data_IF_754578331360
#
_entry.id   IF_754578331360
#
_cell.length_a   1.000
_cell.length_b   1.000
_cell.length_c   1.000
_cell.angle_alpha   90.00
_cell.angle_beta   90.00
_cell.angle_gamma   90.00
#
_symmetry.space_group_name_H-M   'P 1'
#
loop_
_entity.id
_entity.type
_entity.pdbx_description
1 polymer ?
#
# COMPACT_ATOMS: atom_id res chain seq x y z
N UNK A 1 16.72 13.95 13.82
CA UNK A 1 14.61 13.84 13.35
C UNK A 1 14.24 13.35 14.19
N UNK A 2 12.78 13.99 14.43
CA UNK A 2 11.87 13.66 15.34
C UNK A 2 11.35 12.00 14.75
N UNK A 3 10.76 11.27 14.86
CA UNK A 3 10.12 10.18 14.64
C UNK A 3 8.64 10.47 14.89
N UNK A 4 7.80 9.76 13.14
CA UNK A 4 6.51 10.42 12.54
C UNK A 4 5.80 9.81 14.36
N UNK A 5 4.68 11.18 14.65
CA UNK A 5 3.91 10.32 16.05
C UNK A 5 2.49 9.68 15.40
N UNK A 6 2.54 9.36 13.87
CA UNK A 6 1.53 8.95 13.38
C UNK A 6 2.14 7.82 12.29
N UNK A 7 1.28 6.88 11.35
CA UNK A 7 1.40 6.11 10.29
C UNK A 7 1.31 6.90 9.45
N UNK A 8 0.52 8.36 9.24
CA UNK A 8 0.20 8.86 8.69
C UNK A 8 1.15 9.58 8.09
N UNK A 9 1.45 10.51 9.13
CA UNK A 9 2.65 11.24 9.20
C UNK A 9 4.29 10.49 8.43
N UNK A 10 4.66 9.56 8.58
CA UNK A 10 5.26 8.48 7.57
C UNK A 10 5.04 8.22 6.41
N UNK A 11 3.95 8.43 6.22
CA UNK A 11 3.44 7.86 4.82
C UNK A 11 3.17 9.26 3.97
N UNK A 12 3.37 10.26 4.65
CA UNK A 12 2.67 11.55 4.26
C UNK A 12 3.37 12.24 2.85
N UNK A 13 4.86 11.86 2.35
CA UNK A 13 5.82 11.66 1.52
C UNK A 13 5.31 11.34 0.25
N UNK A 14 4.22 10.39 0.33
CA UNK A 14 3.79 9.63 -0.81
C UNK A 14 2.67 10.31 -1.46
N UNK A 15 2.15 11.48 -0.43
CA UNK A 15 0.71 12.12 -0.94
C UNK A 15 1.15 13.05 -2.29
N UNK A 16 0.88 12.94 -3.65
CA UNK A 16 0.48 13.91 -4.70
C UNK A 16 2.03 13.15 -5.55
N UNK A 17 2.18 11.83 -5.08
CA UNK A 17 3.29 10.57 -6.26
C UNK A 17 2.29 9.90 -6.82
N UNK A 18 2.26 10.38 -8.63
CA UNK A 18 1.44 9.29 -9.53
C UNK A 18 1.73 7.52 -9.04
N UNK A 19 1.43 6.69 -8.81
CA UNK A 19 1.64 5.64 -8.73
C UNK A 19 1.56 4.82 -10.09
N UNK A 20 2.86 3.95 -10.18
CA UNK A 20 3.40 3.35 -11.74
C UNK A 20 3.46 1.54 -11.18
N UNK A 21 3.59 1.03 -12.51
CA UNK A 21 3.83 -0.74 -11.92
C UNK A 21 2.96 -1.21 -11.02
N UNK A 22 1.90 -0.56 -10.89
CA UNK A 22 1.03 -1.34 -9.93
C UNK A 22 0.39 -2.54 -10.62
N UNK A 23 0.63 -3.92 -9.95
CA UNK A 23 0.79 -5.24 -10.37
C UNK A 23 0.28 -6.04 -9.48
N UNK A 24 -1.01 -7.13 -9.75
CA UNK A 24 -0.90 -8.41 -8.27
C UNK A 24 0.33 -9.01 -8.28
N UNK A 25 0.79 -9.76 -7.24
CA UNK A 25 2.33 -10.29 -7.12
C UNK A 25 1.43 -12.40 -6.69
N UNK A 26 1.84 -12.74 -6.02
CA UNK A 26 1.98 -13.40 -5.66
C UNK A 26 0.63 -14.14 -4.92
N UNK A 27 -0.86 -15.01 -4.78
CA UNK A 27 -1.88 -14.56 -3.72
C UNK A 27 -2.20 -13.31 -3.80
N UNK A 28 -2.73 -12.67 -2.94
CA UNK A 28 -3.60 -11.81 -2.54
C UNK A 28 -2.44 -10.42 -2.30
N UNK A 29 -1.38 -10.46 -3.17
CA UNK A 29 -0.26 -9.62 -2.85
C UNK A 29 -0.32 -8.31 -3.49
N UNK A 30 -0.27 -6.97 -3.84
CA UNK A 30 0.03 -6.01 -4.79
C UNK A 30 1.23 -5.28 -4.47
N UNK A 31 1.64 -5.01 -5.61
CA UNK A 31 2.95 -4.04 -5.79
C UNK A 31 2.55 -3.01 -6.40
N UNK A 32 2.76 -1.62 -5.63
CA UNK A 32 2.10 -0.17 -6.53
C UNK A 32 3.80 0.45 -5.93
N UNK A 33 4.14 0.66 -7.38
CA UNK A 33 5.21 2.18 -7.47
C UNK A 33 5.31 3.31 -7.36
N UNK A 34 6.19 4.04 -6.64
CA UNK A 34 5.84 6.12 -6.57
C UNK A 34 7.30 6.71 -7.03
N UNK A 35 6.96 7.45 -7.37
CA UNK A 35 8.21 8.64 -7.16
C UNK A 35 9.28 7.82 -8.56
N UNK A 36 10.76 8.81 -8.63
CA UNK A 36 11.00 8.18 -10.06
C UNK A 36 11.82 6.59 -9.79
N UNK A 37 12.15 6.16 -11.17
CA UNK A 37 12.49 5.32 -10.66
C UNK A 37 13.79 4.65 -10.15
N UNK A 38 14.47 3.85 -9.47
CA UNK A 38 15.82 3.80 -8.47
C UNK A 38 16.79 3.59 -10.25
N UNK A 39 18.13 3.78 -10.06
CA UNK A 39 19.04 3.67 -10.89
C UNK A 39 19.36 2.10 -11.01
N UNK A 40 19.20 1.44 -9.71
CA UNK A 40 20.02 0.24 -9.51
C UNK A 40 19.06 -1.02 -10.07
N UNK A 41 17.60 -0.68 -9.50
CA UNK A 41 16.46 -1.35 -10.53
C UNK A 41 15.33 -0.50 -10.87
N UNK A 42 15.04 -0.28 -12.02
CA UNK A 42 14.23 0.42 -13.09
C UNK A 42 12.74 -0.12 -12.73
N UNK A 43 12.72 -1.36 -12.25
CA UNK A 43 11.28 -1.67 -11.70
C UNK A 43 10.64 -0.99 -10.54
N UNK A 44 11.61 -0.81 -9.62
CA UNK A 44 11.43 -0.24 -8.10
C UNK A 44 11.22 1.63 -8.41
N UNK A 45 10.40 2.12 -7.46
CA UNK A 45 10.41 3.30 -7.24
C UNK A 45 11.24 3.54 -6.05
N UNK A 46 10.83 5.05 -6.26
CA UNK A 46 11.87 5.55 -5.03
C UNK A 46 11.32 5.31 -3.84
N UNK A 47 10.00 4.73 -3.76
CA UNK A 47 9.10 4.39 -3.19
C UNK A 47 7.81 3.31 -3.63
N UNK A 48 8.29 1.93 -3.00
CA UNK A 48 7.40 0.83 -2.77
C UNK A 48 6.28 0.61 -1.93
N UNK A 49 5.10 0.39 -2.26
CA UNK A 49 3.93 0.11 -1.27
C UNK A 49 3.65 -1.18 -1.83
N UNK A 50 3.65 -1.95 -1.02
CA UNK A 50 3.48 -3.32 -0.54
C UNK A 50 1.97 -3.87 0.02
N UNK A 51 1.13 -4.46 -0.26
CA UNK A 51 0.00 -5.01 0.24
C UNK A 51 0.01 -6.09 0.78
N UNK A 52 -0.12 -7.02 1.79
CA UNK A 52 -0.30 -8.36 1.81
C UNK A 52 -0.90 -8.73 3.14
N UNK A 53 -1.32 -10.16 3.19
CA UNK A 53 -2.03 -10.12 4.52
C UNK A 53 -3.61 -9.74 5.18
N UNK A 54 -4.07 -8.98 4.08
CA UNK A 54 -5.06 -8.46 4.19
C UNK A 54 -6.23 -8.81 2.98
N UNK A 55 -7.57 -8.37 2.96
CA UNK A 55 -8.29 -8.52 2.13
C UNK A 55 -8.55 -7.13 1.87
N UNK A 56 -8.81 -6.85 -0.20
CA UNK A 56 -8.86 -5.29 -0.34
C UNK A 56 -9.58 -5.49 -1.59
N UNK A 57 -10.21 -4.01 -1.77
CA UNK A 57 -11.03 -3.94 -2.69
C UNK A 57 -10.36 -2.55 -3.92
N UNK A 58 -10.73 -2.69 -4.89
CA UNK A 58 -10.02 -1.43 -5.47
C UNK A 58 -11.32 -0.94 -6.73
N UNK A 59 -11.82 0.24 -6.40
CA UNK A 59 -12.88 1.05 -6.69
C UNK A 59 -12.40 1.98 -7.95
N UNK A 60 -13.45 2.16 -8.93
CA UNK A 60 -13.44 3.56 -9.85
C UNK A 60 -14.90 4.10 -9.44
N UNK A 61 -14.66 5.33 -8.94
CA UNK A 61 -15.75 5.95 -8.67
C UNK A 61 -17.01 5.49 -8.19
N UNK A 62 -17.81 5.24 -8.99
CA UNK A 62 -19.04 4.42 -8.17
C UNK A 62 -19.47 2.97 -8.65
N UNK A 63 -17.86 2.15 -9.79
CA UNK A 63 -17.96 0.99 -10.10
C UNK A 63 -17.01 0.56 -9.05
N UNK A 64 -16.91 -1.03 -9.05
CA UNK A 64 -16.35 -1.56 -7.96
C UNK A 64 -15.28 -2.27 -9.22
N UNK A 65 -14.09 -2.00 -9.36
CA UNK A 65 -13.33 -2.51 -9.81
C UNK A 65 -12.49 -3.99 -10.16
N UNK A 66 -12.13 -4.67 -8.92
CA UNK A 66 -11.88 -5.50 -8.38
C UNK A 66 -11.62 -6.15 -6.89
N UNK A 67 -11.75 -7.01 -6.33
CA UNK A 67 -11.67 -7.78 -5.18
C UNK A 67 -10.25 -8.41 -4.89
N UNK A 68 -9.98 -8.92 -3.69
CA UNK A 68 -8.38 -9.55 -3.66
C UNK A 68 -8.66 -11.17 -4.43
N UNK A 69 -9.97 -11.74 -4.12
CA UNK A 69 -10.19 -12.88 -4.31
C UNK A 69 -10.64 -12.97 -6.32
N UNK A 70 -11.16 -11.45 -6.39
CA UNK A 70 -11.50 -11.91 -8.10
C UNK A 70 -10.63 -12.67 -9.29
N UNK A 71 -10.96 -12.57 -10.35
CA UNK A 71 -9.68 -13.24 -11.49
C UNK A 71 -8.71 -12.57 -11.39
N UNK A 72 -7.26 -12.93 -11.81
CA UNK A 72 -6.06 -12.41 -12.03
C UNK A 72 -6.48 -11.28 -13.16
N UNK A 73 -7.23 -11.53 -14.38
CA UNK A 73 -7.53 -10.52 -15.56
C UNK A 73 -8.34 -9.55 -15.14
N UNK A 74 -9.29 -9.54 -13.61
CA UNK A 74 -9.90 -8.50 -13.50
C UNK A 74 -8.99 -7.78 -12.55
N UNK A 75 -8.70 -7.66 -11.79
CA UNK A 75 -7.65 -7.68 -10.66
C UNK A 75 -6.81 -6.82 -11.60
N UNK A 76 -6.00 -7.31 -12.61
CA UNK A 76 -4.90 -6.68 -13.65
C UNK A 76 -5.81 -5.30 -14.28
N UNK A 77 -6.90 -5.60 -14.66
CA UNK A 77 -7.39 -4.55 -15.44
C UNK A 77 -7.74 -3.26 -14.55
N UNK A 78 -8.08 -3.63 -13.27
CA UNK A 78 -8.61 -2.54 -12.09
C UNK A 78 -7.11 -1.89 -11.65
N UNK A 79 -6.02 -2.53 -11.27
CA UNK A 79 -4.75 -2.21 -11.27
C UNK A 79 -3.90 -0.92 -12.36
N UNK A 80 -4.04 -1.90 -13.64
CA UNK A 80 -4.10 -0.47 -14.79
C UNK A 80 -4.85 0.91 -15.04
N UNK A 81 -6.11 0.55 -14.37
CA UNK A 81 -6.34 1.86 -14.75
C UNK A 81 -6.18 2.76 -12.89
N UNK A 82 -5.49 2.22 -12.17
CA UNK A 82 -4.60 3.07 -10.96
C UNK A 82 -3.48 3.64 -11.77
N UNK A 83 -2.34 3.25 -12.77
CA UNK A 83 -1.00 3.60 -13.37
C UNK A 83 -1.51 4.90 -13.96
N UNK A 84 -0.48 6.05 -13.21
CA UNK A 84 -0.86 7.56 -14.01
C UNK A 84 -1.42 8.08 -13.16
N UNK A 85 -2.06 7.41 -12.01
CA UNK A 85 -3.06 8.43 -11.37
C UNK A 85 -2.08 8.92 -9.57
N UNK A 86 -2.47 10.35 -9.54
CA UNK A 86 -1.98 10.95 -7.96
C UNK A 86 -2.91 10.21 -6.99
N UNK A 87 -1.49 10.02 -5.98
CA UNK A 87 -2.07 9.15 -4.20
C UNK A 87 -2.51 11.13 -4.23
N UNK A 88 -3.78 11.50 -3.77
CA UNK A 88 -4.69 12.01 -2.93
C UNK A 88 -4.74 12.14 -1.63
N UNK A 89 -4.86 11.14 -1.24
CA UNK A 89 -4.89 10.77 0.80
C UNK A 89 -4.49 9.74 1.28
N UNK A 90 -4.35 9.46 1.96
CA UNK A 90 -4.23 8.06 2.87
C UNK A 90 -5.17 8.24 4.07
N UNK A 91 -6.27 7.56 4.52
CA UNK A 91 -6.51 7.54 5.22
C UNK A 91 -6.86 6.26 6.28
N UNK A 92 -6.14 6.10 7.29
CA UNK A 92 -6.32 4.91 8.30
C UNK A 92 -7.08 5.08 9.13
N UNK A 93 -8.38 4.25 9.33
CA UNK A 93 -9.28 4.18 10.22
C UNK A 93 -9.12 2.77 11.01
N UNK A 94 -8.89 3.68 12.40
CA UNK A 94 -8.56 3.24 14.11
C UNK A 94 -9.85 2.65 14.47
N UNK A 95 -9.89 1.53 14.89
CA UNK A 95 -8.49 0.48 15.41
C UNK A 95 -7.88 -0.19 14.49
N UNK A 96 -8.30 -0.79 13.12
CA UNK A 96 -8.15 -1.74 12.71
C UNK A 96 -6.91 -1.31 12.19
N UNK A 97 -6.21 0.21 11.59
CA UNK A 97 -5.62 0.71 10.66
C UNK A 97 -5.99 0.49 9.21
N UNK A 98 -7.62 -0.46 9.20
CA UNK A 98 -7.77 -0.59 7.37
C UNK A 98 -7.38 1.14 6.81
N UNK A 99 -6.99 0.93 5.69
CA UNK A 99 -6.32 1.55 4.94
C UNK A 99 -7.30 2.29 3.43
N UNK A 100 -7.57 3.50 3.23
CA UNK A 100 -7.71 4.30 2.03
C UNK A 100 -6.62 4.51 1.45
N UNK A 101 -6.31 4.24 0.23
CA UNK A 101 -5.30 4.78 -0.40
C UNK A 101 -6.18 5.92 -1.53
N UNK A 102 -6.47 6.93 -1.92
CA UNK A 102 -7.30 7.82 -2.60
C UNK A 102 -6.63 8.34 -3.92
N UNK A 103 -6.71 7.81 -4.71
CA UNK A 103 -5.98 8.05 -6.11
C UNK A 103 -7.03 9.12 -7.11
N UNK A 104 -7.68 10.64 -6.86
CA UNK A 104 -8.86 11.04 -7.45
C UNK A 104 -10.34 10.21 -6.94
N UNK A 105 -10.99 10.01 -7.80
CA UNK A 105 -12.22 9.45 -8.48
C UNK A 105 -12.00 7.71 -7.77
N UNK A 106 -10.60 7.09 -7.77
CA UNK A 106 -10.11 5.67 -7.66
C UNK A 106 -9.80 5.35 -6.04
N UNK A 107 -10.57 4.35 -5.18
CA UNK A 107 -9.43 3.70 -3.97
C UNK A 107 -9.19 2.74 -3.94
N UNK A 108 -8.22 2.17 -3.49
CA UNK A 108 -7.86 1.22 -2.74
C UNK A 108 -7.90 1.21 -1.07
N UNK A 109 -8.71 0.35 -1.07
CA UNK A 109 -9.55 -0.10 0.24
C UNK A 109 -8.73 -1.41 0.96
N UNK A 110 -7.85 -1.26 1.97
CA UNK A 110 -7.58 -2.41 2.78
C UNK A 110 -8.41 -3.39 3.66
N UNK A 111 -8.67 -4.23 4.36
CA UNK A 111 -9.35 -5.07 4.82
C UNK A 111 -8.77 -5.71 6.14
N UNK A 112 -8.48 -5.65 7.15
CA UNK A 112 -7.88 -6.61 7.93
C UNK A 112 -9.17 -8.10 8.12
N UNK A 113 -8.23 -9.09 8.28
CA UNK A 113 -8.48 -10.75 8.05
C UNK A 113 -8.23 -11.42 9.64
N UNK A 114 -7.16 -10.96 9.94
CA UNK A 114 -6.62 -11.24 11.67
C UNK A 114 -6.36 -10.08 12.02
N UNK A 115 -5.77 -10.08 12.97
CA UNK A 115 -5.74 -8.91 14.62
C UNK A 115 -4.78 -10.23 15.31
N UNK A 116 -4.31 -11.10 15.14
CA UNK A 116 -3.68 -11.78 16.45
C UNK A 116 -2.38 -11.10 16.16
N UNK A 117 -1.45 -10.65 17.09
CA UNK A 117 -0.25 -9.81 17.34
C UNK A 117 0.64 -11.03 17.53
N UNK A 118 0.38 -12.22 17.52
CA UNK A 118 1.33 -13.36 18.03
C UNK A 118 1.69 -13.81 15.99
N UNK A 119 1.23 -13.59 15.20
CA UNK A 119 1.14 -13.67 13.53
C UNK A 119 2.04 -12.83 13.16
N UNK A 120 3.00 -13.72 13.24
CA UNK A 120 4.83 -12.89 12.91
C UNK A 120 4.79 -12.18 11.49
N UNK A 121 3.77 -12.50 10.34
CA UNK A 121 3.49 -11.98 9.36
C UNK A 121 2.36 -11.02 9.03
N UNK A 122 2.09 -10.58 9.62
CA UNK A 122 0.24 -9.79 10.14
C UNK A 122 0.75 -8.27 9.76
N UNK A 123 1.48 -8.04 9.19
CA UNK A 123 1.63 -6.54 8.38
C UNK A 123 0.47 -6.41 7.14
N UNK A 124 -0.20 -5.75 7.14
CA UNK A 124 -1.56 -5.26 6.42
C UNK A 124 -0.48 -4.93 4.70
N UNK A 125 0.16 -3.77 5.22
CA UNK A 125 0.90 -3.21 4.06
C UNK A 125 2.60 -2.80 5.20
N UNK A 126 3.26 -2.45 3.96
CA UNK A 126 4.62 -1.75 4.24
C UNK A 126 4.83 -0.96 2.87
N UNK A 127 5.70 0.62 3.50
CA UNK A 127 5.95 1.05 2.28
C UNK A 127 7.09 1.29 2.70
N UNK A 128 8.08 1.09 1.45
CA UNK A 128 9.47 1.13 1.55
C UNK A 128 9.64 2.81 0.82
N UNK A 129 10.75 3.25 1.48
CA UNK A 129 10.64 4.98 1.41
C UNK A 129 12.44 5.11 0.99
N UNK A 130 12.65 6.66 0.17
CA UNK A 130 14.20 6.58 -0.08
C UNK A 130 14.87 6.73 1.17
N UNK A 131 14.58 7.56 2.15
CA UNK A 131 15.43 7.49 2.95
C UNK A 131 15.63 6.12 3.48
N UNK A 132 15.77 5.15 3.39
CA UNK A 132 15.98 3.36 3.74
C UNK A 132 15.22 3.30 4.96
N UNK A 133 14.20 3.50 5.42
CA UNK A 133 13.15 3.37 5.62
C UNK A 133 12.11 2.60 5.36
N UNK A 134 11.48 1.52 6.30
CA UNK A 134 9.93 1.02 5.72
C UNK A 134 8.98 1.13 6.88
N UNK A 135 7.81 1.38 6.57
CA UNK A 135 6.73 1.76 7.58
C UNK A 135 6.02 0.53 7.50
N UNK A 136 5.76 -0.29 8.55
CA UNK A 136 4.89 -1.51 8.63
C UNK A 136 3.46 -0.95 9.54
N UNK A 137 2.39 -1.35 8.82
CA UNK A 137 1.08 -1.00 9.29
C UNK A 137 0.39 -2.60 9.26
N UNK A 138 -0.49 -2.90 10.57
CA UNK A 138 -0.74 -4.17 11.14
C UNK A 138 0.05 -5.41 11.72
N UNK A 139 -0.61 -6.07 12.72
CA UNK A 139 -2.17 -6.45 12.11
C UNK A 139 -2.71 -5.48 13.26
N UNK A 140 -4.05 -5.42 13.14
CA UNK A 140 -4.73 -4.50 14.02
C UNK A 140 -4.04 -2.81 14.35
N UNK A 141 -4.19 -2.03 15.72
CA UNK A 141 -3.49 -0.83 15.49
C UNK A 141 -2.08 -0.77 15.89
N UNK A 142 -1.31 -2.08 15.62
CA UNK A 142 0.22 -2.15 15.31
C UNK A 142 0.36 -1.52 13.78
N UNK A 143 1.74 -0.08 14.13
CA UNK A 143 2.46 0.14 13.20
C UNK A 143 3.97 0.00 13.62
N UNK A 144 5.21 0.37 12.83
CA UNK A 144 6.29 0.45 12.61
C UNK A 144 7.12 1.51 11.82
N UNK A 145 8.29 2.09 12.47
CA UNK A 145 8.89 2.78 11.23
C UNK A 145 10.29 1.65 11.95
N UNK A 146 10.50 1.03 10.42
CA UNK A 146 12.07 0.33 10.70
C UNK A 146 12.99 1.06 9.36
N UNK A 147 14.42 0.25 9.54
CA UNK A 147 15.18 0.55 8.67
C UNK A 147 15.65 -0.31 7.79
N UNK A 148 15.17 -0.35 6.73
CA UNK A 148 14.42 -1.22 5.07
C UNK A 148 15.92 -2.54 5.13
N UNK A 149 16.98 -2.79 6.07
CA UNK A 149 17.63 -3.85 6.37
C UNK A 149 16.47 -4.77 7.79
N UNK A 150 15.92 -5.35 7.27
CA UNK A 150 15.33 -6.43 7.59
C UNK A 150 15.24 -8.13 6.01
N UNK A 151 16.22 -8.90 5.41
CA UNK A 151 15.28 -9.62 4.75
C UNK A 151 14.10 -10.16 4.84
#
# INVERSE_FOLDING_TARGET
MNQPATPEDAAADLIGRSVWGARKGHGSFLDLQFGPAREADPKRGAFHLWIQQCAWRIEHGAELGAGSEDSDERIAAALARLNGRELTAITLQRPSLSTTFAFGDSRLITFETSTDPADDHAEQWLLFRPDDLVLSVGPGSAWQLSPADQP
#
